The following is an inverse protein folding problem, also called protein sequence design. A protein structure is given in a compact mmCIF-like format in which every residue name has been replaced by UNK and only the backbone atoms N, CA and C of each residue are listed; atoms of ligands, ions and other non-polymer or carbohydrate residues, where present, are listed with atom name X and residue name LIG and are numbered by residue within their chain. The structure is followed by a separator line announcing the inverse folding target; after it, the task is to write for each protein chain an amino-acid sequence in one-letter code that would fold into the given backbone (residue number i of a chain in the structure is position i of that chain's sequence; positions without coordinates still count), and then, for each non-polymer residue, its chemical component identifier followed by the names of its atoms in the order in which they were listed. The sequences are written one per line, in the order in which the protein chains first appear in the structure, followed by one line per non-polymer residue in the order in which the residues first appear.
data_IF_716685707686
#
_entry.id   IF_716685707686
#
_cell.length_a   1.000
_cell.length_b   1.000
_cell.length_c   1.000
_cell.angle_alpha   90.00
_cell.angle_beta   90.00
_cell.angle_gamma   90.00
#
_symmetry.space_group_name_H-M   'P 1'
#
loop_
_entity.id
_entity.type
_entity.pdbx_description
1 polymer ?
#
# COMPACT_ATOMS: atom_id res chain seq x y z
N UNK A 1 -18.78 5.74 -0.96
CA UNK A 1 -17.66 5.89 -1.51
C UNK A 1 -16.92 3.98 -1.55
N UNK A 2 -16.96 3.57 -2.36
CA UNK A 2 -16.56 1.80 -2.05
C UNK A 2 -14.82 1.80 -2.27
N UNK A 3 -14.46 1.29 -1.35
CA UNK A 3 -12.87 0.93 -1.03
C UNK A 3 -12.59 -0.10 -1.72
N UNK A 4 -11.66 0.21 -2.98
CA UNK A 4 -10.99 -0.69 -3.46
C UNK A 4 -10.58 -2.15 -3.06
N UNK A 5 -11.23 -3.04 -3.46
CA UNK A 5 -11.11 -4.64 -2.65
C UNK A 5 -10.07 -5.12 -3.20
N UNK A 6 -9.11 -5.73 -2.30
CA UNK A 6 -7.58 -6.51 -2.99
C UNK A 6 -8.31 -7.59 -2.93
N UNK A 7 -8.29 -8.68 -4.05
CA UNK A 7 -8.73 -10.06 -4.16
C UNK A 7 -7.38 -11.16 -4.08
N UNK A 8 -7.45 -11.77 -3.30
CA UNK A 8 -6.78 -12.59 -3.27
C UNK A 8 -7.04 -14.07 -3.14
N UNK A 9 -6.70 -15.12 -4.02
CA UNK A 9 -6.79 -16.43 -4.43
C UNK A 9 -6.50 -17.35 -3.05
N UNK A 10 -7.80 -17.54 -2.48
CA UNK A 10 -7.84 -18.77 -1.54
C UNK A 10 -7.95 -20.54 -2.21
N UNK A 11 -7.74 -20.96 -1.19
CA UNK A 11 -8.03 -22.45 -1.73
C UNK A 11 -9.32 -22.92 -1.89
N UNK A 12 -9.78 -23.95 -3.20
CA UNK A 12 -10.76 -24.06 -3.11
C UNK A 12 -12.21 -24.62 -2.30
N UNK A 13 -12.24 -24.45 -0.87
CA UNK A 13 -13.09 -24.45 -0.15
C UNK A 13 -13.58 -23.27 0.18
N UNK A 14 -13.21 -22.08 0.36
CA UNK A 14 -14.05 -21.04 1.34
C UNK A 14 -13.69 -20.14 0.52
N UNK A 15 -15.17 -19.40 0.88
CA UNK A 15 -15.31 -18.25 0.04
C UNK A 15 -14.39 -17.12 0.55
N UNK A 16 -14.65 -15.78 -0.43
CA UNK A 16 -13.44 -14.70 -0.42
C UNK A 16 -13.74 -14.41 1.02
N UNK A 17 -12.07 -14.20 1.73
CA UNK A 17 -11.86 -13.87 2.58
C UNK A 17 -11.69 -12.06 2.35
N UNK A 18 -12.54 -11.38 3.21
CA UNK A 18 -12.49 -9.95 3.24
C UNK A 18 -10.91 -9.34 4.11
N UNK A 19 -9.80 -9.59 3.87
CA UNK A 19 -8.66 -9.15 4.48
C UNK A 19 -8.36 -7.22 4.57
N UNK A 20 -8.91 -7.26 5.65
CA UNK A 20 -8.76 -5.73 6.36
C UNK A 20 -6.94 -5.64 6.34
N UNK A 21 -6.39 -4.72 5.28
CA UNK A 21 -4.80 -3.73 5.91
C UNK A 21 -4.82 -3.44 6.75
N UNK A 22 -4.19 -3.34 7.35
CA UNK A 22 -3.92 -2.61 8.89
C UNK A 22 -3.15 -1.30 8.14
N UNK A 23 -3.09 -0.08 8.87
CA UNK A 23 -2.52 0.71 8.75
C UNK A 23 -2.40 2.39 9.97
N UNK A 24 -1.46 3.12 9.70
CA UNK A 24 -1.62 4.08 10.23
C UNK A 24 -3.30 4.91 10.05
N UNK A 25 -3.78 5.91 10.81
CA UNK A 25 -4.57 6.96 11.04
C UNK A 25 -4.93 7.75 10.01
N UNK A 26 -5.30 7.99 8.79
CA UNK A 26 -5.24 9.01 7.66
C UNK A 26 -4.78 10.26 7.89
N UNK A 27 -3.69 10.90 7.27
CA UNK A 27 -2.99 11.93 7.65
C UNK A 27 -2.97 13.00 6.75
N UNK A 28 -4.59 13.63 7.08
CA UNK A 28 -4.92 14.63 6.18
C UNK A 28 -5.46 14.50 4.81
N UNK A 29 -6.21 15.14 4.46
CA UNK A 29 -6.99 14.76 3.33
C UNK A 29 -6.35 15.33 1.84
N UNK A 30 -5.41 16.45 2.12
CA UNK A 30 -4.34 17.10 0.57
C UNK A 30 -3.47 16.76 0.38
N UNK A 31 -2.85 15.87 1.17
CA UNK A 31 -1.46 15.05 0.85
C UNK A 31 -1.69 13.83 1.84
N UNK A 32 -1.87 13.48 2.23
CA UNK A 32 -2.16 11.95 3.23
C UNK A 32 -0.76 11.98 3.87
N UNK A 33 0.06 10.68 3.83
CA UNK A 33 1.02 10.70 4.11
C UNK A 33 2.35 10.97 3.56
N UNK A 34 2.24 11.60 2.57
CA UNK A 34 3.26 11.83 1.22
C UNK A 34 4.59 12.38 1.99
N UNK A 35 3.98 13.61 2.77
CA UNK A 35 4.96 14.41 3.62
C UNK A 35 5.95 13.83 4.62
N UNK A 36 5.66 13.21 5.34
CA UNK A 36 5.72 11.79 6.60
C UNK A 36 6.49 10.62 5.18
N UNK A 37 6.56 10.73 4.48
CA UNK A 37 7.15 9.68 3.25
C UNK A 37 8.58 9.90 2.64
N UNK A 38 8.17 10.95 2.61
CA UNK A 38 9.41 11.94 1.59
C UNK A 38 10.17 13.44 1.98
N UNK A 39 9.75 13.30 3.62
CA UNK A 39 10.43 14.32 4.22
C UNK A 39 11.32 13.95 4.88
N UNK A 40 12.55 14.77 5.60
CA UNK A 40 13.83 14.96 6.15
C UNK A 40 13.67 13.04 7.29
N UNK A 41 12.72 13.06 8.09
CA UNK A 41 12.15 12.41 8.54
C UNK A 41 12.04 10.95 8.42
N UNK A 42 11.42 11.11 7.00
CA UNK A 42 10.94 9.70 6.16
C UNK A 42 11.48 7.58 6.76
N UNK A 43 12.87 8.22 6.24
CA UNK A 43 13.03 6.63 7.27
C UNK A 43 12.52 6.12 8.77
N UNK A 44 13.02 7.18 9.65
CA UNK A 44 12.15 7.16 10.93
C UNK A 44 10.64 6.76 11.06
N UNK A 45 9.93 7.78 10.35
CA UNK A 45 8.62 7.10 9.90
C UNK A 45 8.32 5.51 9.77
N UNK A 46 9.15 5.08 8.11
CA UNK A 46 8.86 3.87 7.73
C UNK A 46 9.34 2.69 8.37
N UNK A 47 9.96 3.30 9.44
CA UNK A 47 10.36 1.64 9.95
C UNK A 47 9.45 1.78 11.39
N UNK A 48 9.08 2.87 11.82
CA UNK A 48 7.59 3.13 13.21
C UNK A 48 6.61 2.02 12.55
N UNK A 49 6.21 3.04 11.44
CA UNK A 49 5.03 2.29 10.65
C UNK A 49 4.92 0.57 10.10
N UNK A 50 5.97 -0.01 10.06
CA UNK A 50 6.73 -0.83 9.96
C UNK A 50 6.59 -1.93 11.28
N UNK A 51 6.87 -1.49 11.79
CA UNK A 51 7.38 -2.01 12.92
C UNK A 51 5.80 -1.98 13.85
N UNK A 52 5.13 -0.89 13.61
CA UNK A 52 3.47 -1.16 14.17
C UNK A 52 2.40 -2.03 13.39
N UNK A 53 2.26 -1.84 12.18
CA UNK A 53 1.51 -2.50 10.89
C UNK A 53 1.50 -3.47 10.33
N UNK A 54 3.32 -3.78 10.66
CA UNK A 54 3.63 -4.76 10.17
C UNK A 54 4.46 -4.93 8.74
N UNK A 55 4.78 -5.77 7.95
CA UNK A 55 5.70 -5.55 6.54
C UNK A 55 4.54 -4.82 5.40
N UNK A 56 2.98 -5.38 5.53
CA UNK A 56 2.21 -4.64 4.38
C UNK A 56 1.06 -3.75 5.06
N UNK A 57 1.35 -2.46 5.05
CA UNK A 57 0.16 -1.39 5.54
C UNK A 57 -0.43 -0.97 4.35
N UNK A 58 -1.73 -0.35 4.83
CA UNK A 58 -2.50 0.87 4.29
C UNK A 58 -1.74 2.02 3.73
N UNK A 59 -1.60 3.04 3.12
CA UNK A 59 -1.44 4.30 3.48
C UNK A 59 -2.24 5.08 2.65
N UNK A 60 -3.02 6.42 3.35
CA UNK A 60 -3.59 7.43 2.56
C UNK A 60 -2.50 8.28 1.56
N UNK A 61 -2.89 8.61 0.22
CA UNK A 61 -2.48 9.77 -0.39
C UNK A 61 -3.17 11.28 -0.36
N UNK A 62 -3.21 11.91 -1.14
CA UNK A 62 -3.67 12.85 -1.55
C UNK A 62 -5.42 12.54 -2.10
N UNK A 63 -6.03 13.64 -1.44
CA UNK A 63 -7.11 13.20 -2.18
C UNK A 63 -8.17 12.43 -1.74
N UNK A 64 -8.27 11.32 -0.95
CA UNK A 64 -8.77 10.45 -0.25
C UNK A 64 -8.24 8.91 -1.15
N UNK A 65 -7.31 9.30 -1.77
CA UNK A 65 -6.37 7.73 -2.35
C UNK A 65 -5.66 7.04 -0.97
N UNK A 66 -6.10 5.42 -1.85
CA UNK A 66 -5.24 4.74 -0.51
C UNK A 66 -4.41 4.38 -1.62
N UNK A 67 -3.33 3.78 -0.99
CA UNK A 67 -2.08 3.08 -1.53
C UNK A 67 -1.60 1.89 -0.49
N UNK A 68 -1.10 0.64 -0.85
CA UNK A 68 -0.30 -0.31 -0.19
C UNK A 68 0.85 0.09 -0.07
N UNK A 69 1.61 0.51 1.05
CA UNK A 69 3.15 0.46 1.28
C UNK A 69 3.44 -1.19 2.04
N UNK A 70 4.56 -1.81 1.09
CA UNK A 70 5.14 -3.10 1.55
C UNK A 70 6.73 -3.27 1.28
N UNK A 71 6.41 -3.84 2.45
CA UNK A 71 8.58 -3.90 2.62
C UNK A 71 8.74 -5.40 2.34
N UNK A 72 7.67 -6.44 2.18
CA UNK A 72 7.52 -7.69 1.97
C UNK A 72 8.03 -8.40 0.61
N UNK A 73 9.16 -9.11 1.05
CA UNK A 73 9.83 -9.14 -0.48
C UNK A 73 9.36 -9.95 -1.51
N UNK A 74 8.30 -10.87 -0.83
CA UNK A 74 7.33 -11.86 -1.64
C UNK A 74 6.13 -11.36 -2.75
N UNK A 75 5.57 -10.21 -1.98
CA UNK A 75 4.86 -8.72 -2.50
C UNK A 75 5.48 -8.46 -3.95
N UNK A 76 6.92 -7.53 -3.12
CA UNK A 76 7.84 -6.95 -4.07
C UNK A 76 8.08 -7.62 -5.20
N UNK A 77 8.42 -9.37 -5.18
CA UNK A 77 8.52 -9.76 -6.21
C UNK A 77 7.39 -10.43 -7.40
N UNK A 78 6.25 -10.18 -6.85
CA UNK A 78 5.07 -10.54 -7.01
C UNK A 78 4.59 -9.50 -8.35
N UNK A 79 4.85 -8.53 -7.65
CA UNK A 79 4.47 -6.93 -8.57
C UNK A 79 5.63 -6.60 -9.27
N UNK A 80 6.67 -6.57 -8.96
CA UNK A 80 7.42 -5.65 -9.68
C UNK A 80 7.94 -6.59 -10.81
N UNK A 81 8.27 -8.07 -10.57
CA UNK A 81 8.78 -9.05 -11.51
C UNK A 81 7.14 -10.21 -12.00
N UNK A 82 6.90 -11.02 -10.99
CA UNK A 82 5.71 -12.06 -11.59
C UNK A 82 4.88 -11.53 -12.77
N UNK A 83 4.40 -10.32 -12.40
CA UNK A 83 3.07 -9.76 -12.94
C UNK A 83 3.04 -8.25 -12.91
N UNK A 84 4.08 -7.97 -13.33
CA UNK A 84 4.67 -6.77 -14.21
C UNK A 84 3.68 -6.44 -15.32
N UNK A 85 3.39 -6.96 -15.99
CA UNK A 85 2.49 -6.49 -17.21
C UNK A 85 0.68 -5.85 -16.56
N UNK A 86 0.33 -6.11 -15.67
CA UNK A 86 -0.50 -6.03 -14.62
C UNK A 86 -0.44 -5.06 -14.33
N UNK A 87 0.40 -4.33 -13.95
CA UNK A 87 1.16 -3.00 -13.03
C UNK A 87 1.69 -2.01 -14.08
N UNK A 88 0.89 -1.10 -14.66
CA UNK A 88 1.95 -0.21 -15.55
C UNK A 88 1.78 1.15 -14.54
N UNK A 89 3.36 1.43 -15.05
CA UNK A 89 3.46 2.79 -14.41
C UNK A 89 2.92 3.89 -14.69
N UNK A 90 2.36 4.76 -13.98
CA UNK A 90 1.47 5.51 -14.64
C UNK A 90 2.16 6.82 -15.67
N UNK A 91 1.67 6.89 -16.17
CA UNK A 91 2.80 8.08 -17.11
C UNK A 91 3.52 9.15 -16.90
N UNK A 92 2.47 10.06 -15.83
CA UNK A 92 2.97 11.20 -14.57
C UNK A 92 4.29 10.45 -13.65
N UNK A 93 4.60 8.96 -13.83
CA UNK A 93 5.79 8.62 -13.11
C UNK A 93 6.94 8.79 -14.35
N UNK A 94 7.03 9.01 -14.95
CA UNK A 94 8.27 9.16 -15.65
C UNK A 94 8.89 10.80 -16.29
N UNK A 95 7.92 11.65 -15.62
CA UNK A 95 8.91 13.41 -15.24
C UNK A 95 9.12 13.63 -13.95
#
# INVERSE_FOLDING_TARGET
MAGNLFKIPGPPASGWVKVKIPGPPASGWVKGHFPLLMGSGSTAFQEKIVAEYGRTLKLNGGFGEEFIFTADPSALYSVLVKERPKYERPLGALL
#
